data_IF_068999819032
#
_entry.id   IF_068999819032
#
_cell.length_a   1.000
_cell.length_b   1.000
_cell.length_c   1.000
_cell.angle_alpha   90.00
_cell.angle_beta   90.00
_cell.angle_gamma   90.00
#
_symmetry.space_group_name_H-M   'P 1'
#
loop_
_entity.id
_entity.type
_entity.pdbx_description
1 polymer ?
#
# COMPACT_ATOMS: atom_id res chain seq x y z
N UNK A 1 -54.42 -24.56 34.19
CA UNK A 1 -53.89 -25.03 32.76
C UNK A 1 -53.16 -23.60 32.12
N UNK A 2 -53.15 -22.73 32.25
CA UNK A 2 -52.32 -21.13 31.71
C UNK A 2 -50.75 -21.06 32.59
N UNK A 3 -50.72 -21.84 33.52
CA UNK A 3 -49.15 -21.62 34.50
C UNK A 3 -48.19 -22.99 34.28
N UNK A 4 -48.75 -24.19 33.89
CA UNK A 4 -48.04 -25.35 33.20
C UNK A 4 -47.75 -24.97 32.12
N UNK A 5 -48.31 -23.81 31.11
CA UNK A 5 -47.66 -23.41 29.60
C UNK A 5 -46.62 -22.83 29.58
N UNK A 6 -46.06 -21.52 30.65
CA UNK A 6 -45.02 -21.21 31.07
C UNK A 6 -43.88 -21.62 31.29
N UNK A 7 -43.99 -22.60 32.30
CA UNK A 7 -42.92 -23.78 32.60
C UNK A 7 -42.53 -24.30 31.84
N UNK A 8 -43.32 -24.99 30.69
CA UNK A 8 -42.50 -25.52 29.35
C UNK A 8 -42.38 -24.50 28.30
N UNK A 9 -42.50 -23.52 28.02
CA UNK A 9 -41.72 -22.74 27.31
C UNK A 9 -40.52 -21.78 27.67
N UNK A 10 -40.96 -22.09 29.03
CA UNK A 10 -38.90 -21.30 29.66
C UNK A 10 -38.28 -22.85 29.42
N UNK A 11 -38.33 -23.94 29.74
CA UNK A 11 -37.93 -25.06 29.33
C UNK A 11 -37.73 -25.79 28.53
N UNK A 12 -38.40 -25.57 27.26
CA UNK A 12 -38.02 -25.35 26.27
C UNK A 12 -37.28 -24.58 25.25
N UNK A 13 -37.23 -22.84 25.83
CA UNK A 13 -36.40 -22.28 25.95
C UNK A 13 -34.75 -22.63 26.37
N UNK A 14 -34.33 -23.08 27.07
CA UNK A 14 -33.11 -23.69 27.67
C UNK A 14 -32.95 -24.45 27.44
N UNK A 15 -33.85 -25.67 26.74
CA UNK A 15 -33.42 -26.77 26.20
C UNK A 15 -33.01 -26.50 24.87
N UNK A 16 -33.33 -25.54 24.00
CA UNK A 16 -32.81 -25.14 22.70
C UNK A 16 -31.52 -24.40 23.23
N UNK A 17 -31.37 -23.40 23.72
CA UNK A 17 -30.19 -22.99 24.28
C UNK A 17 -29.10 -24.10 24.74
N UNK A 18 -29.31 -24.87 25.12
CA UNK A 18 -28.69 -26.10 25.43
C UNK A 18 -28.02 -26.74 24.23
N UNK A 19 -28.98 -27.82 23.73
CA UNK A 19 -28.79 -28.15 22.16
C UNK A 19 -27.82 -27.18 21.19
N UNK A 20 -28.35 -26.11 21.52
CA UNK A 20 -27.44 -24.40 20.65
C UNK A 20 -25.75 -24.55 21.12
N UNK A 21 -25.48 -24.81 22.59
CA UNK A 21 -24.05 -24.91 23.16
C UNK A 21 -23.61 -26.26 22.59
N UNK A 22 -24.38 -27.28 22.76
CA UNK A 22 -23.63 -28.88 22.72
C UNK A 22 -23.67 -28.86 21.07
N UNK A 23 -24.30 -28.10 19.78
CA UNK A 23 -24.03 -27.76 18.67
C UNK A 23 -23.17 -27.03 18.12
N UNK A 24 -22.49 -26.23 19.12
CA UNK A 24 -21.17 -25.26 19.08
C UNK A 24 -19.51 -25.92 19.56
N UNK A 25 -19.72 -27.20 20.19
CA UNK A 25 -18.70 -27.47 20.46
C UNK A 25 -17.52 -28.05 19.24
N UNK A 26 -18.65 -28.93 18.53
CA UNK A 26 -17.58 -29.12 16.76
C UNK A 26 -17.04 -28.13 16.43
N UNK A 27 -17.75 -27.62 16.03
CA UNK A 27 -17.41 -25.95 15.50
C UNK A 27 -16.28 -25.01 16.11
N UNK A 28 -16.02 -25.20 17.44
CA UNK A 28 -15.00 -24.54 18.29
C UNK A 28 -14.12 -26.01 18.09
N UNK A 29 -13.78 -27.32 17.97
CA UNK A 29 -12.65 -28.02 18.04
C UNK A 29 -12.30 -27.67 16.80
N UNK A 30 -12.90 -27.63 15.66
CA UNK A 30 -12.73 -27.42 14.14
C UNK A 30 -11.75 -26.17 13.65
N UNK A 31 -12.50 -24.86 14.49
CA UNK A 31 -12.01 -23.28 14.52
C UNK A 31 -10.57 -23.30 14.97
N UNK A 32 -10.24 -24.12 16.42
CA UNK A 32 -9.16 -24.52 17.17
C UNK A 32 -8.01 -24.79 16.09
N UNK A 33 -8.68 -26.32 15.87
CA UNK A 33 -7.26 -26.81 14.42
C UNK A 33 -7.13 -26.35 13.59
N UNK A 34 -7.68 -25.50 13.02
CA UNK A 34 -7.73 -23.89 12.17
C UNK A 34 -6.23 -23.36 12.18
N UNK A 35 -7.11 -22.63 13.45
CA UNK A 35 -5.75 -21.35 14.38
C UNK A 35 -4.75 -22.23 14.42
N UNK A 36 -4.56 -23.49 15.50
CA UNK A 36 -3.09 -24.42 15.06
C UNK A 36 -2.22 -24.55 13.92
N UNK A 37 -3.39 -24.51 12.74
CA UNK A 37 -2.14 -24.88 11.84
C UNK A 37 -1.96 -24.11 11.45
N UNK A 38 -2.91 -22.77 10.67
CA UNK A 38 -2.57 -21.18 10.48
C UNK A 38 -0.91 -21.22 11.48
N UNK A 39 -0.84 -21.19 12.64
CA UNK A 39 0.28 -20.57 13.28
C UNK A 39 1.31 -22.01 12.90
N UNK A 40 1.23 -22.93 12.67
CA UNK A 40 2.42 -23.55 12.02
C UNK A 40 2.90 -23.18 10.74
N UNK A 41 2.08 -23.43 9.96
CA UNK A 41 1.92 -23.04 8.43
C UNK A 41 2.94 -21.43 8.34
N UNK A 42 2.01 -20.54 9.09
CA UNK A 42 2.83 -19.11 8.85
C UNK A 42 4.00 -19.37 9.51
N UNK A 43 4.35 -19.58 10.50
CA UNK A 43 5.68 -19.63 11.48
C UNK A 43 7.07 -21.02 9.88
N UNK A 44 6.26 -21.33 9.14
CA UNK A 44 7.20 -22.38 8.54
C UNK A 44 7.14 -21.14 7.27
N UNK A 45 6.34 -20.79 6.55
CA UNK A 45 6.95 -19.93 5.35
C UNK A 45 7.74 -18.71 6.01
N UNK A 46 7.01 -17.84 6.76
CA UNK A 46 7.24 -16.61 7.03
C UNK A 46 9.42 -17.24 7.75
N UNK A 47 9.44 -17.98 8.29
CA UNK A 47 10.83 -18.43 8.14
C UNK A 47 11.45 -18.58 6.69
N UNK A 48 11.22 -19.18 6.32
CA UNK A 48 11.25 -19.34 4.48
C UNK A 48 11.69 -18.10 3.64
N UNK A 49 10.52 -17.31 3.88
CA UNK A 49 10.88 -15.93 3.41
C UNK A 49 12.02 -15.17 4.10
N UNK A 50 12.12 -15.06 5.33
CA UNK A 50 13.07 -14.13 6.08
C UNK A 50 14.91 -14.60 5.57
N UNK A 51 14.36 -16.32 5.08
CA UNK A 51 15.90 -16.69 4.98
C UNK A 51 16.24 -16.24 3.46
N UNK A 52 15.05 -16.50 2.54
CA UNK A 52 15.37 -16.29 1.08
C UNK A 52 15.86 -14.20 1.14
N UNK A 53 15.30 -13.76 2.46
CA UNK A 53 15.75 -12.56 1.62
C UNK A 53 16.92 -12.23 2.30
N UNK A 54 17.44 -12.96 3.65
CA UNK A 54 18.32 -12.73 3.65
C UNK A 54 19.67 -13.43 2.94
N UNK A 55 19.12 -14.29 2.57
CA UNK A 55 20.08 -15.24 1.39
C UNK A 55 20.04 -14.03 0.31
N UNK A 56 19.69 -13.43 0.10
CA UNK A 56 19.71 -11.68 -1.03
C UNK A 56 20.55 -11.01 -0.78
N UNK A 57 20.97 -10.84 0.79
CA UNK A 57 21.89 -9.69 1.61
C UNK A 57 20.97 -8.12 1.07
N UNK A 58 19.73 -8.20 1.38
CA UNK A 58 18.68 -7.36 0.76
C UNK A 58 19.70 -6.45 2.02
N UNK A 59 19.66 -6.57 3.55
CA UNK A 59 20.19 -5.57 4.54
C UNK A 59 21.43 -4.64 4.02
N UNK A 60 22.31 -5.31 3.82
CA UNK A 60 23.71 -5.06 3.34
C UNK A 60 23.35 -4.00 2.29
N UNK A 61 22.18 -4.39 0.88
CA UNK A 61 22.29 -3.30 0.36
C UNK A 61 21.48 -2.02 0.55
N UNK A 62 20.69 -2.13 1.80
CA UNK A 62 20.12 -1.05 2.53
C UNK A 62 20.80 -0.53 3.63
N UNK A 63 21.56 -1.11 4.28
CA UNK A 63 22.69 -0.83 4.71
C UNK A 63 23.89 0.52 4.18
N UNK A 64 23.87 0.15 2.75
CA UNK A 64 24.80 0.75 1.83
C UNK A 64 23.98 1.78 1.57
N UNK A 65 22.77 1.57 1.09
CA UNK A 65 21.78 2.48 0.67
C UNK A 65 21.95 3.66 1.86
N UNK A 66 22.36 3.58 3.02
CA UNK A 66 22.09 4.77 4.37
C UNK A 66 20.94 4.72 4.68
N UNK A 67 20.13 3.79 4.60
CA UNK A 67 18.84 3.59 5.27
C UNK A 67 18.43 3.37 6.57
N UNK A 68 20.22 2.77 7.30
CA UNK A 68 20.26 2.18 8.46
C UNK A 68 20.57 3.35 9.60
N UNK A 69 21.25 4.66 8.89
CA UNK A 69 21.43 5.81 10.04
C UNK A 69 20.42 6.54 10.27
N UNK A 70 19.34 6.45 9.25
CA UNK A 70 17.83 6.60 9.63
C UNK A 70 17.16 5.83 10.31
N UNK A 71 17.22 4.63 10.64
CA UNK A 71 16.37 3.95 11.02
C UNK A 71 17.08 3.94 12.65
N UNK A 72 18.31 3.79 12.47
CA UNK A 72 19.06 3.57 14.14
C UNK A 72 18.52 5.24 14.80
N UNK A 73 18.61 5.84 14.08
CA UNK A 73 18.20 7.30 15.06
C UNK A 73 16.27 6.95 15.81
N UNK A 74 15.77 6.51 15.29
CA UNK A 74 14.61 5.81 15.50
C UNK A 74 14.46 4.89 16.48
N UNK A 75 15.46 3.83 16.75
CA UNK A 75 15.77 2.68 17.39
C UNK A 75 15.37 1.28 17.10
N UNK A 76 15.03 1.43 16.06
CA UNK A 76 15.20 0.40 14.42
C UNK A 76 16.03 -0.02 14.01
N UNK A 77 16.60 -1.49 14.24
CA UNK A 77 17.12 -2.07 13.50
C UNK A 77 17.11 -2.66 12.65
N UNK A 78 17.86 -2.65 11.15
CA UNK A 78 17.03 -2.82 9.46
C UNK A 78 17.29 -4.49 9.82
N UNK A 79 16.15 -5.04 9.68
CA UNK A 79 15.83 -6.31 9.08
C UNK A 79 14.83 -6.61 8.01
N UNK A 80 15.34 -6.29 7.37
CA UNK A 80 13.61 -6.55 6.09
C UNK A 80 13.42 -7.97 6.38
N UNK A 81 14.27 -9.01 6.58
CA UNK A 81 14.18 -10.20 6.44
C UNK A 81 13.24 -10.88 7.43
N UNK A 82 13.27 -10.72 8.27
CA UNK A 82 12.66 -10.74 9.67
C UNK A 82 11.17 -9.89 9.28
N UNK A 83 11.33 -8.26 9.20
CA UNK A 83 10.39 -8.11 8.67
C UNK A 83 9.28 -8.37 7.83
N UNK A 84 9.66 -8.82 6.28
CA UNK A 84 9.17 -9.72 5.55
C UNK A 84 8.55 -10.78 6.03
N UNK A 85 9.19 -11.65 6.55
CA UNK A 85 8.74 -12.84 6.99
C UNK A 85 7.89 -12.89 7.94
N UNK A 86 7.81 -11.81 8.90
CA UNK A 86 6.85 -11.82 10.09
C UNK A 86 5.72 -11.42 8.98
N UNK A 87 5.57 -10.53 8.26
CA UNK A 87 4.20 -10.00 7.74
C UNK A 87 3.76 -11.51 6.75
N UNK A 88 4.53 -12.39 6.49
CA UNK A 88 3.79 -13.25 5.29
C UNK A 88 3.42 -14.47 6.77
N UNK A 89 4.57 -14.58 7.84
CA UNK A 89 3.31 -14.95 8.56
C UNK A 89 2.00 -14.88 9.75
N UNK A 90 1.78 -13.55 9.40
CA UNK A 90 0.78 -12.74 10.03
C UNK A 90 -0.07 -12.74 9.12
N UNK A 91 0.33 -12.87 7.76
CA UNK A 91 -0.76 -13.50 6.68
C UNK A 91 -1.70 -14.69 6.69
N UNK A 92 -1.05 -15.79 6.78
CA UNK A 92 -0.80 -17.24 6.86
C UNK A 92 -1.89 -16.88 8.30
N UNK A 93 -1.91 -16.62 9.30
CA UNK A 93 -2.07 -16.82 10.14
C UNK A 93 -3.69 -16.25 10.39
N UNK A 94 -3.71 -15.20 9.94
CA UNK A 94 -4.96 -14.23 9.02
C UNK A 94 -5.96 -15.08 8.36
N UNK A 95 -5.29 -15.63 7.37
CA UNK A 95 -6.35 -16.85 6.32
C UNK A 95 -6.76 -17.80 7.46
N UNK A 96 -6.25 -18.30 8.28
CA UNK A 96 -6.40 -20.15 8.78
C UNK A 96 -7.61 -19.11 9.93
N UNK A 97 -7.44 -17.77 10.36
CA UNK A 97 -8.38 -17.88 11.69
C UNK A 97 -9.69 -16.86 10.89
N UNK A 98 -9.44 -16.25 9.98
CA UNK A 98 -10.80 -16.25 8.76
C UNK A 98 -11.76 -16.90 8.95
N UNK A 99 -11.19 -18.33 8.40
CA UNK A 99 -11.31 -19.60 7.89
C UNK A 99 -12.21 -20.41 9.63
N UNK A 100 -11.20 -20.24 10.69
CA UNK A 100 -12.22 -20.34 12.09
C UNK A 100 -13.36 -19.59 12.23
N UNK A 101 -13.34 -18.22 12.08
CA UNK A 101 -14.14 -17.58 12.39
C UNK A 101 -15.36 -17.80 11.67
N UNK A 102 -15.45 -18.25 10.61
CA UNK A 102 -16.42 -18.76 9.10
C UNK A 102 -16.97 -19.78 9.79
N UNK A 103 -15.79 -20.99 10.43
CA UNK A 103 -16.71 -22.18 10.93
C UNK A 103 -17.45 -21.91 12.17
N UNK A 104 -17.04 -20.80 12.57
CA UNK A 104 -17.62 -20.11 13.97
C UNK A 104 -18.99 -19.79 14.04
N UNK A 105 -19.16 -19.30 12.35
CA UNK A 105 -20.17 -18.24 11.52
C UNK A 105 -20.38 -16.87 12.26
N UNK A 106 -19.39 -16.04 12.51
CA UNK A 106 -18.78 -14.96 13.13
C UNK A 106 -18.79 -14.13 11.87
N UNK A 107 -19.80 -14.11 11.22
CA UNK A 107 -19.83 -13.41 9.62
C UNK A 107 -18.98 -11.93 9.95
N UNK A 108 -19.11 -10.82 10.92
CA UNK A 108 -19.39 -9.40 10.91
C UNK A 108 -17.09 -9.09 11.25
N UNK A 109 -17.36 -10.16 11.61
CA UNK A 109 -15.30 -10.21 12.06
C UNK A 109 -14.73 -11.02 11.28
N UNK A 110 -15.32 -11.82 10.72
CA UNK A 110 -15.01 -12.00 9.22
C UNK A 110 -14.37 -11.56 8.03
N UNK A 111 -15.24 -10.58 7.88
CA UNK A 111 -15.64 -9.32 6.66
C UNK A 111 -14.05 -8.35 7.18
N UNK A 112 -14.11 -8.15 8.64
CA UNK A 112 -13.13 -6.92 8.94
C UNK A 112 -11.91 -7.88 8.68
N UNK A 113 -11.52 -9.10 8.97
CA UNK A 113 -10.66 -9.45 9.01
C UNK A 113 -10.44 -9.41 7.25
N UNK A 114 -11.15 -9.84 6.68
CA UNK A 114 -11.15 -9.82 4.90
C UNK A 114 -10.02 -8.85 4.32
N UNK A 115 -10.92 -7.11 5.08
CA UNK A 115 -10.33 -6.29 4.29
C UNK A 115 -8.97 -5.87 4.96
N UNK A 116 -8.69 -6.48 6.46
CA UNK A 116 -7.09 -6.42 6.69
C UNK A 116 -6.10 -7.18 6.23
N UNK A 117 -6.92 -8.27 5.71
CA UNK A 117 -5.96 -9.37 4.99
C UNK A 117 -5.67 -9.17 3.59
N UNK A 118 -6.94 -8.30 2.88
CA UNK A 118 -6.57 -7.81 1.60
C UNK A 118 -5.77 -6.78 1.49
N UNK A 119 -5.39 -5.93 2.52
CA UNK A 119 -4.40 -4.84 2.99
C UNK A 119 -3.28 -5.26 2.92
N UNK A 120 -3.17 -6.54 3.62
CA UNK A 120 -1.63 -6.90 3.47
C UNK A 120 -0.71 -6.93 2.33
N UNK A 121 -1.28 -7.97 1.19
CA UNK A 121 -0.02 -7.94 0.20
C UNK A 121 0.21 -6.25 -0.25
N UNK A 122 -0.53 -5.22 -0.34
CA UNK A 122 -0.12 -3.63 -0.51
C UNK A 122 0.58 -3.14 0.41
N UNK A 123 0.82 -3.94 1.95
CA UNK A 123 1.75 -3.43 2.58
C UNK A 123 3.22 -4.05 2.01
N UNK A 124 2.91 -5.47 1.69
CA UNK A 124 4.11 -6.31 1.30
C UNK A 124 4.74 -5.80 -0.09
N UNK A 125 4.03 -5.27 -0.97
CA UNK A 125 4.65 -4.68 -2.12
C UNK A 125 4.98 -3.30 -1.64
N UNK A 126 4.22 -2.25 -1.41
CA UNK A 126 4.78 -1.20 -0.90
C UNK A 126 6.63 -1.39 0.05
N UNK A 127 6.40 -2.10 0.67
CA UNK A 127 8.26 -2.52 1.28
C UNK A 127 8.64 -3.31 0.61
N UNK A 128 8.50 -3.76 -0.21
CA UNK A 128 9.24 -4.44 -1.20
C UNK A 128 10.09 -3.94 -2.31
N UNK A 129 8.93 -2.23 -2.69
CA UNK A 129 9.31 -1.42 -3.39
C UNK A 129 10.38 -0.28 -3.09
N UNK A 130 9.62 -0.20 -1.21
CA UNK A 130 11.02 0.97 -0.42
C UNK A 130 12.68 0.14 -0.63
N UNK A 131 12.72 -0.94 -0.56
CA UNK A 131 13.76 -1.92 -0.60
C UNK A 131 14.40 -1.93 -2.36
N UNK A 132 13.74 -1.92 -3.08
CA UNK A 132 14.57 -1.95 -4.79
C UNK A 132 14.68 -0.59 -4.56
N UNK A 133 14.54 0.72 -4.40
CA UNK A 133 14.46 1.73 -4.26
C UNK A 133 15.63 2.24 -3.87
N UNK A 134 15.96 1.15 -2.53
CA UNK A 134 17.21 1.54 -1.77
C UNK A 134 18.69 1.48 -2.68
N UNK A 135 18.33 -0.03 -3.25
CA UNK A 135 19.00 -0.49 -4.63
C UNK A 135 19.30 0.22 -5.82
N UNK A 136 18.39 0.78 -5.78
CA UNK A 136 18.57 1.42 -7.24
C UNK A 136 19.23 2.51 -7.24
N UNK A 137 18.47 3.85 -5.77
CA UNK A 137 19.53 4.94 -5.20
C UNK A 137 20.95 5.03 -4.78
N UNK A 138 21.09 3.89 -4.36
CA UNK A 138 22.84 3.86 -4.16
C UNK A 138 23.72 3.95 -5.34
N UNK A 139 23.31 2.84 -6.54
CA UNK A 139 23.31 2.01 -7.90
C UNK A 139 23.41 3.58 -8.57
N UNK A 140 22.20 4.71 -8.57
CA UNK A 140 22.56 5.46 -9.88
C UNK A 140 22.84 6.79 -9.15
N UNK A 141 23.19 6.81 -7.74
CA UNK A 141 23.97 7.58 -6.69
C UNK A 141 26.14 7.59 -7.30
N UNK A 142 26.03 6.21 -7.11
CA UNK A 142 27.41 5.59 -7.41
C UNK A 142 27.77 6.37 -9.21
N UNK A 143 26.71 6.06 -10.02
CA UNK A 143 26.81 6.03 -11.68
C UNK A 143 27.06 8.14 -11.75
N UNK A 144 25.93 8.69 -10.90
CA UNK A 144 26.25 9.88 -11.15
C UNK A 144 27.65 10.38 -10.54
N UNK A 145 28.01 9.88 -9.58
CA UNK A 145 29.42 10.84 -8.88
C UNK A 145 30.38 9.88 -9.70
N UNK A 146 30.41 9.27 -10.28
CA UNK A 146 31.56 8.73 -11.18
C UNK A 146 31.71 9.14 -12.48
N UNK A 147 30.39 9.42 -13.01
CA UNK A 147 30.32 9.98 -14.53
C UNK A 147 30.38 11.68 -14.22
N UNK A 148 30.06 12.14 -13.14
CA UNK A 148 30.67 13.48 -12.94
C UNK A 148 31.84 14.50 -12.62
N UNK A 149 31.96 12.98 -11.95
CA UNK A 149 33.66 13.47 -11.50
C UNK A 149 34.76 13.39 -12.73
N UNK A 150 34.49 11.92 -13.61
CA UNK A 150 35.35 12.05 -14.93
C UNK A 150 34.71 13.42 -16.01
N UNK A 151 33.68 13.90 -15.74
CA UNK A 151 33.28 15.16 -16.43
C UNK A 151 34.10 16.69 -15.96
N UNK A 152 35.08 15.90 -14.80
CA UNK A 152 35.37 17.47 -14.16
C UNK A 152 34.61 18.49 -13.80
N UNK A 153 33.12 18.30 -13.17
CA UNK A 153 32.21 19.00 -12.36
C UNK A 153 32.64 18.69 -11.01
N UNK A 154 32.66 19.93 -10.68
CA UNK A 154 33.18 20.61 -8.89
C UNK A 154 32.12 19.96 -8.01
N UNK A 155 30.58 20.30 -8.67
CA UNK A 155 29.80 19.84 -7.63
C UNK A 155 28.94 18.60 -7.70
N UNK A 156 30.15 17.64 -8.66
CA UNK A 156 29.68 15.88 -8.40
C UNK A 156 29.35 15.02 -7.16
N UNK A 157 29.54 15.78 -5.94
CA UNK A 157 28.86 15.05 -5.19
C UNK A 157 28.15 15.23 -4.63
N UNK A 158 27.23 16.58 -4.98
CA UNK A 158 25.79 17.06 -4.71
C UNK A 158 25.24 16.72 -5.63
N UNK A 159 25.17 16.45 -6.96
CA UNK A 159 24.43 15.50 -8.09
C UNK A 159 24.40 14.41 -7.89
N UNK A 160 24.91 13.53 -7.19
CA UNK A 160 25.07 12.12 -6.62
C UNK A 160 24.06 12.39 -5.83
N UNK A 161 24.08 12.97 -4.65
CA UNK A 161 23.47 13.41 -3.40
C UNK A 161 21.90 13.69 -3.75
N UNK A 162 21.74 14.40 -4.74
CA UNK A 162 20.31 14.59 -5.25
C UNK A 162 19.44 13.85 -6.05
N UNK A 163 20.11 12.92 -6.69
CA UNK A 163 19.65 11.67 -7.99
C UNK A 163 19.34 10.61 -6.60
N UNK A 164 19.81 10.51 -5.43
CA UNK A 164 19.61 9.40 -4.43
C UNK A 164 18.60 9.92 -3.89
N UNK A 165 18.36 11.32 -3.06
CA UNK A 165 17.02 11.74 -2.60
C UNK A 165 15.93 12.09 -3.72
N UNK A 166 16.04 12.42 -4.82
CA UNK A 166 14.91 11.81 -5.64
C UNK A 166 14.05 10.79 -5.83
N UNK A 167 15.31 9.88 -5.96
CA UNK A 167 14.96 8.39 -6.27
C UNK A 167 14.01 7.99 -4.68
N UNK A 168 14.23 8.55 -3.50
CA UNK A 168 13.87 7.80 -2.54
C UNK A 168 12.62 8.75 -2.48
N UNK A 169 12.46 9.92 -2.47
CA UNK A 169 11.25 10.88 -2.46
C UNK A 169 10.00 10.12 -3.52
N UNK A 170 10.44 9.64 -4.69
CA UNK A 170 9.36 8.93 -6.11
C UNK A 170 9.17 7.79 -4.95
N UNK A 171 9.97 6.71 -4.52
CA UNK A 171 9.86 5.56 -4.05
C UNK A 171 8.34 5.51 -2.96
N UNK A 172 9.08 6.33 -1.70
CA UNK A 172 8.16 7.05 -0.88
C UNK A 172 6.71 7.31 -1.10
N UNK A 173 6.72 8.13 -2.20
CA UNK A 173 5.24 8.63 -2.46
C UNK A 173 4.66 7.29 -3.62
N UNK A 174 5.60 6.58 -4.28
CA UNK A 174 4.77 4.70 -4.93
C UNK A 174 4.18 4.09 -3.55
N UNK A 175 5.09 3.88 -2.53
CA UNK A 175 4.66 3.13 -1.38
C UNK A 175 3.69 3.62 -0.60
N UNK A 176 3.85 4.59 -0.46
CA UNK A 176 2.35 5.42 0.08
C UNK A 176 1.30 5.74 -0.93
N UNK A 177 1.33 5.33 -2.35
CA UNK A 177 0.48 5.25 -3.06
C UNK A 177 -0.17 3.97 -3.19
N UNK A 178 1.12 2.49 -2.82
CA UNK A 178 0.22 1.25 -2.48
C UNK A 178 -0.56 1.18 -1.38
N UNK A 179 0.10 1.84 -0.08
CA UNK A 179 -0.72 1.38 1.08
C UNK A 179 -2.39 2.28 0.71
N UNK A 180 -3.06 3.01 -0.23
CA UNK A 180 -3.98 3.52 -0.20
C UNK A 180 -3.99 5.02 0.77
N UNK A 181 -3.08 5.55 1.16
CA UNK A 181 -2.89 6.50 2.11
C UNK A 181 -2.84 7.56 1.10
N UNK A 182 -1.96 7.68 0.46
CA UNK A 182 -1.37 9.18 -0.53
C UNK A 182 -2.34 9.07 -2.33
N UNK A 183 -3.14 7.92 -2.56
CA UNK A 183 -4.38 8.12 -3.55
C UNK A 183 -5.03 8.97 -3.97
N UNK A 184 -5.36 9.70 -2.73
CA UNK A 184 -6.20 10.98 -2.80
C UNK A 184 -5.20 12.26 -3.25
N UNK A 185 -4.15 11.96 -2.48
CA UNK A 185 -3.33 13.11 -2.11
C UNK A 185 -2.78 13.45 -3.40
N UNK A 186 -1.81 12.22 -4.13
CA UNK A 186 -1.07 12.52 -5.28
C UNK A 186 -2.37 12.70 -6.58
N UNK A 187 -3.20 12.23 -6.56
CA UNK A 187 -4.39 12.87 -7.92
C UNK A 187 -4.35 14.17 -7.52
N UNK A 188 -4.77 14.75 -6.09
CA UNK A 188 -4.90 15.96 -6.12
C UNK A 188 -3.98 17.36 -6.45
N UNK A 189 -2.28 16.61 -6.16
CA UNK A 189 -1.51 17.37 -6.63
C UNK A 189 -1.11 17.18 -8.10
N UNK A 190 -1.19 15.62 -8.62
CA UNK A 190 -1.09 16.15 -9.89
C UNK A 190 -2.70 17.18 -10.98
N UNK A 191 -3.69 16.46 -10.28
CA UNK A 191 -4.65 17.18 -10.97
C UNK A 191 -4.37 18.98 -10.81
N UNK A 192 -4.02 19.53 -9.75
CA UNK A 192 -4.18 20.59 -9.41
C UNK A 192 -3.01 21.59 -10.32
N UNK A 193 -1.72 20.34 -10.29
CA UNK A 193 -0.82 21.02 -11.92
C UNK A 193 -1.00 20.85 -13.33
N UNK A 194 -2.12 19.83 -13.11
CA UNK A 194 -2.65 19.58 -14.93
C UNK A 194 -3.05 20.98 -14.62
N UNK A 195 -4.22 21.45 -13.93
CA UNK A 195 -5.07 22.53 -13.84
C UNK A 195 -4.62 23.91 -14.28
N UNK A 196 -3.44 23.51 -13.49
CA UNK A 196 -2.73 24.90 -13.13
C UNK A 196 -1.87 25.26 -14.39
N UNK A 197 -1.05 24.37 -15.54
CA UNK A 197 -0.63 24.16 -16.71
C UNK A 197 -1.75 24.23 -17.52
N UNK A 198 -2.87 24.06 -17.87
CA UNK A 198 -4.30 24.03 -18.48
C UNK A 198 -4.39 25.33 -18.34
N UNK A 199 -4.35 26.20 -17.56
CA UNK A 199 -5.05 27.34 -17.06
C UNK A 199 -4.47 28.29 -17.70
N UNK A 200 -2.84 28.05 -17.62
CA UNK A 200 -2.26 29.14 -17.80
C UNK A 200 -1.47 29.21 -19.54
N UNK A 201 -1.76 27.64 -19.68
CA UNK A 201 -1.55 27.72 -21.47
C UNK A 201 -2.70 28.37 -21.94
N UNK A 202 -3.95 27.48 -21.49
CA UNK A 202 -5.95 28.62 -21.98
C UNK A 202 -5.46 29.82 -22.02
N UNK A 203 -4.61 30.05 -20.51
CA UNK A 203 -4.60 32.04 -20.76
C UNK A 203 -4.14 32.34 -21.99
N UNK A 204 -2.59 32.15 -22.22
CA UNK A 204 -1.62 32.47 -22.54
C UNK A 204 -2.10 32.64 -24.34
N UNK A 205 -2.74 31.75 -24.67
CA UNK A 205 -3.14 31.62 -26.03
C UNK A 205 -4.70 32.44 -26.46
N UNK A 206 -5.13 32.20 -25.30
CA UNK A 206 -6.61 32.87 -25.45
C UNK A 206 -6.28 34.16 -25.49
N UNK A 207 -5.40 35.09 -24.88
CA UNK A 207 -5.25 36.20 -24.59
C UNK A 207 -4.31 36.98 -25.47
N UNK A 208 -3.13 36.11 -25.81
CA UNK A 208 -2.25 36.44 -27.03
C UNK A 208 -2.74 36.16 -28.03
N UNK A 209 -3.86 35.07 -28.78
CA UNK A 209 -4.69 35.10 -30.00
C UNK A 209 -5.84 35.80 -29.89
N UNK A 210 -6.28 36.43 -28.93
CA UNK A 210 -7.72 37.73 -28.86
C UNK A 210 -7.87 37.95 -30.38
N UNK A 211 -7.03 39.03 -30.88
CA UNK A 211 -6.74 39.67 -31.49
C UNK A 211 -6.75 38.94 -33.47
N UNK A 212 -6.36 38.00 -33.52
CA UNK A 212 -6.43 37.02 -34.49
C UNK A 212 -7.99 36.27 -34.59
N UNK A 213 -8.40 35.72 -33.61
CA UNK A 213 -9.75 35.09 -33.48
C UNK A 213 -10.64 36.75 -33.82
N UNK A 214 -10.44 37.79 -33.14
CA UNK A 214 -11.17 39.21 -33.55
C UNK A 214 -11.49 39.46 -34.85
N UNK A 215 -10.00 39.18 -35.38
CA UNK A 215 -9.92 39.36 -37.09
C UNK A 215 -10.78 38.19 -37.84
N UNK A 216 -10.92 37.25 -37.56
CA UNK A 216 -11.25 36.14 -38.44
C UNK A 216 -12.80 35.91 -38.10
N UNK A 217 -13.25 36.62 -36.74
CA UNK A 217 -14.66 36.36 -36.86
C UNK A 217 -14.98 37.71 -38.09
N UNK A 218 -14.88 38.98 -37.61
CA UNK A 218 -15.30 40.22 -38.47
C UNK A 218 -15.17 39.59 -39.87
N UNK A 219 -14.09 39.24 -40.41
CA UNK A 219 -14.06 38.08 -41.99
C UNK A 219 -15.45 37.63 -42.02
N UNK A 220 -15.46 36.59 -41.17
CA UNK A 220 -16.73 35.57 -41.73
C UNK A 220 -17.88 36.53 -41.60
N UNK A 221 -18.12 37.73 -40.68
CA UNK A 221 -19.27 38.24 -40.29
C UNK A 221 -19.41 39.14 -41.41
N UNK A 222 -18.41 40.29 -42.09
CA UNK A 222 -19.22 40.18 -43.39
C UNK A 222 -19.01 39.66 -44.26
N UNK A 223 -18.32 38.63 -44.82
CA UNK A 223 -18.93 37.80 -45.97
C UNK A 223 -20.04 37.07 -45.19
N UNK A 224 -20.86 36.45 -44.19
CA UNK A 224 -22.34 36.07 -44.26
C UNK A 224 -22.99 37.63 -44.22
N UNK A 225 -22.80 38.67 -43.82
CA UNK A 225 -24.16 39.50 -43.93
C UNK A 225 -23.83 40.61 -45.50
N UNK A 226 -23.19 39.82 -46.38
CA UNK A 226 -24.16 40.08 -48.02
C UNK A 226 -24.57 41.10 -47.98
N UNK A 227 -24.05 42.45 -47.31
CA UNK A 227 -23.81 43.64 -47.96
C UNK A 227 -22.96 43.65 -49.11
N UNK A 228 -23.20 44.08 -50.48
CA UNK A 228 -22.83 44.39 -51.69
C UNK A 228 -22.78 46.41 -51.29
#
# INVERSE_FOLDING_TARGET
MVISTWGEIISLSFKNLWVGVIGFIPNLVAALILVLLGWGIGVLFGKVVAQIIKSIKIDEALTRAGVESFLNRGGINLNSGKFLGGLVRWFFILVFLIGALDVLHLSQVTLFLKDILNYLPRVIVAVLILIAAGLVADAMRKLVLSSAMSANISSAPFLATVTKWTIWIFAILVALSQLGIAAGFIQTIFTGLVVALSLGLGLAFGLGGQEAASRTIEKIGKEISGKK
#
